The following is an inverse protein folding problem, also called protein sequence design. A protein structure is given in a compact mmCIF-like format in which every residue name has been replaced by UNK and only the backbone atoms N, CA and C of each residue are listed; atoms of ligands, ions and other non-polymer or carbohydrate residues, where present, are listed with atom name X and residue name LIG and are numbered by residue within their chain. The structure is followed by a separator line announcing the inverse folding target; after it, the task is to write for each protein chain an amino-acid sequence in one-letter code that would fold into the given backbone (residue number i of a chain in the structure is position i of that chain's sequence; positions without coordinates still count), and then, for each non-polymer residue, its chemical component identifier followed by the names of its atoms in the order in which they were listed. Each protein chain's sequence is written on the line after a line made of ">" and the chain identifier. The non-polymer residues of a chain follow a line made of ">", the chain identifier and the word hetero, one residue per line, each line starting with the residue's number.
data_IF_205339460055
#
_entry.id   IF_205339460055
#
_cell.length_a   1.000
_cell.length_b   1.000
_cell.length_c   1.000
_cell.angle_alpha   90.00
_cell.angle_beta   90.00
_cell.angle_gamma   90.00
#
_symmetry.space_group_name_H-M   'P 1'
#
loop_
_entity.id
_entity.type
_entity.pdbx_description
1 polymer ?
#
# COMPACT_ATOMS: atom_id res chain seq x y z
N UNK A 1 4.95 32.90 35.55
CA UNK A 1 5.69 32.17 34.94
C UNK A 1 5.20 30.63 34.24
N UNK A 2 4.97 30.35 32.95
CA UNK A 2 4.23 30.02 32.54
C UNK A 2 4.88 28.29 32.28
N UNK A 3 4.59 27.40 32.95
CA UNK A 3 4.72 25.87 32.56
C UNK A 3 4.97 25.31 31.08
N UNK A 4 5.87 25.14 30.52
CA UNK A 4 6.09 24.65 29.00
C UNK A 4 5.77 23.06 29.41
N UNK A 5 4.53 22.76 27.93
CA UNK A 5 4.13 21.80 27.65
C UNK A 5 4.86 20.34 27.48
N UNK A 6 4.28 19.45 27.96
CA UNK A 6 5.00 18.07 27.37
C UNK A 6 4.22 18.22 26.01
N UNK A 7 5.36 17.39 24.97
CA UNK A 7 4.67 17.05 24.03
C UNK A 7 4.48 15.41 23.66
N UNK A 8 3.00 15.77 23.79
CA UNK A 8 1.86 14.19 24.11
C UNK A 8 2.83 13.66 22.27
N UNK A 9 2.80 12.70 22.51
CA UNK A 9 2.80 11.58 21.08
C UNK A 9 1.63 11.59 20.56
N UNK A 10 1.17 12.27 19.44
CA UNK A 10 -0.63 12.32 18.95
C UNK A 10 0.03 11.22 17.75
N UNK A 11 -0.54 9.47 18.43
CA UNK A 11 -1.10 8.61 17.77
C UNK A 11 -1.62 9.03 16.33
N UNK A 12 -1.25 9.07 15.61
CA UNK A 12 -2.24 9.72 14.55
C UNK A 12 -3.13 8.05 14.23
N UNK A 13 -4.30 8.68 14.52
CA UNK A 13 -5.32 8.26 14.31
C UNK A 13 -5.85 8.13 12.95
N UNK A 14 -6.24 6.32 12.99
CA UNK A 14 -6.43 5.78 11.09
C UNK A 14 -8.17 7.08 11.28
N UNK A 15 -7.93 8.17 10.36
CA UNK A 15 -9.29 8.59 9.91
C UNK A 15 -10.27 8.73 9.33
N UNK A 16 -10.77 8.40 10.05
CA UNK A 16 -12.52 8.04 9.28
C UNK A 16 -12.80 7.79 7.71
N UNK A 17 -11.97 8.76 7.07
CA UNK A 17 -11.94 8.99 5.58
C UNK A 17 -11.01 7.85 4.96
N UNK A 18 -10.34 7.01 5.65
CA UNK A 18 -9.44 5.80 5.55
C UNK A 18 -10.70 4.73 5.58
N UNK A 19 -11.00 4.55 6.32
CA UNK A 19 -11.97 3.36 6.44
C UNK A 19 -13.07 3.58 5.43
N UNK A 20 -13.69 4.22 5.27
CA UNK A 20 -14.34 4.96 4.13
C UNK A 20 -14.63 4.56 2.79
N UNK A 21 -13.01 5.32 2.37
CA UNK A 21 -12.33 4.89 1.15
C UNK A 21 -12.14 3.05 0.72
N UNK A 22 -12.00 2.33 1.68
CA UNK A 22 -11.78 0.60 1.15
C UNK A 22 -13.21 0.30 1.67
N UNK A 23 -14.32 1.07 2.55
CA UNK A 23 -15.68 0.46 2.29
C UNK A 23 -16.52 0.65 0.78
N UNK A 24 -16.20 1.69 0.48
CA UNK A 24 -16.82 2.09 -1.02
C UNK A 24 -16.37 1.00 -2.24
N UNK A 25 -15.23 0.47 -1.90
CA UNK A 25 -14.62 -0.19 -3.08
C UNK A 25 -14.74 -1.96 -2.61
N UNK A 26 -15.50 -2.37 -1.84
CA UNK A 26 -16.15 -3.15 -1.61
C UNK A 26 -17.55 -3.11 -2.08
N UNK A 27 -18.15 -2.10 -2.63
CA UNK A 27 -19.88 -1.99 -2.75
C UNK A 27 -19.31 -1.38 -3.70
N UNK A 28 -18.89 -1.37 -4.60
CA UNK A 28 -18.66 -0.85 -6.18
C UNK A 28 -19.09 -2.24 -6.89
N UNK A 29 -19.10 -3.78 -6.82
CA UNK A 29 -19.18 -4.71 -6.92
C UNK A 29 -20.54 -5.57 -6.73
N UNK A 30 -21.76 -5.38 -8.01
CA UNK A 30 -23.14 -6.29 -7.47
C UNK A 30 -22.80 -7.49 -7.04
N UNK A 31 -21.65 -8.45 -7.48
CA UNK A 31 -21.46 -9.54 -6.82
C UNK A 31 -19.99 -10.11 -6.93
N UNK A 32 -19.89 -11.19 -6.73
CA UNK A 32 -18.84 -12.18 -6.60
C UNK A 32 -18.25 -12.26 -8.09
N UNK A 33 -18.85 -12.50 -8.85
CA UNK A 33 -18.70 -12.90 -10.27
C UNK A 33 -18.22 -11.40 -10.86
N UNK A 34 -18.95 -10.18 -10.74
CA UNK A 34 -18.89 -8.88 -11.34
C UNK A 34 -17.21 -8.74 -10.85
N UNK A 35 -17.06 -8.66 -9.33
CA UNK A 35 -15.35 -8.38 -8.81
C UNK A 35 -14.46 -9.10 -9.70
N UNK A 36 -14.69 -10.59 -9.53
CA UNK A 36 -13.59 -11.46 -10.45
C UNK A 36 -13.33 -11.21 -12.17
N UNK A 37 -14.84 -10.71 -12.77
CA UNK A 37 -14.22 -10.15 -14.10
C UNK A 37 -13.35 -8.75 -14.13
N UNK A 38 -13.45 -8.26 -13.38
CA UNK A 38 -13.20 -6.80 -12.95
C UNK A 38 -11.43 -7.40 -12.93
N UNK A 39 -11.29 -8.42 -11.94
CA UNK A 39 -10.07 -8.58 -11.74
C UNK A 39 -9.08 -9.27 -12.87
N UNK A 40 -9.87 -9.77 -13.20
CA UNK A 40 -9.61 -10.48 -14.81
C UNK A 40 -8.81 -9.43 -15.61
N UNK A 41 -9.96 -8.57 -15.82
CA UNK A 41 -9.67 -7.35 -16.97
C UNK A 41 -8.90 -6.70 -16.11
N UNK A 42 -8.43 -6.32 -14.96
CA UNK A 42 -7.39 -5.25 -14.48
C UNK A 42 -5.98 -6.23 -14.60
N UNK A 43 -5.69 -7.33 -14.58
CA UNK A 43 -4.67 -8.12 -14.75
C UNK A 43 -4.05 -8.11 -16.12
N UNK A 44 -5.49 -8.48 -16.88
CA UNK A 44 -4.95 -8.97 -18.57
C UNK A 44 -4.60 -7.22 -19.34
N UNK A 45 -4.63 -6.13 -18.41
CA UNK A 45 -4.75 -5.18 -19.09
C UNK A 45 -2.89 -4.56 -17.99
N UNK A 46 -2.71 -5.38 -17.58
CA UNK A 46 -1.09 -4.86 -16.77
C UNK A 46 -0.27 -5.12 -18.28
N UNK A 47 1.23 -4.68 -18.50
CA UNK A 47 2.06 -4.69 -19.37
C UNK A 47 2.76 -5.33 -18.94
N UNK A 48 3.23 -6.29 -20.12
CA UNK A 48 4.62 -7.55 -19.62
C UNK A 48 5.76 -6.37 -19.38
N UNK A 49 5.84 -5.22 -19.87
CA UNK A 49 7.10 -4.32 -19.46
C UNK A 49 7.14 -3.93 -17.94
N UNK A 50 5.81 -3.83 -17.34
CA UNK A 50 5.69 -3.26 -16.47
C UNK A 50 5.94 -4.72 -15.34
N UNK A 51 6.05 -5.94 -15.73
CA UNK A 51 6.13 -7.28 -14.92
C UNK A 51 7.83 -7.24 -14.88
N UNK A 52 8.39 -6.95 -16.06
CA UNK A 52 9.60 -7.09 -16.09
C UNK A 52 10.16 -6.12 -15.12
N UNK A 53 10.30 -5.05 -15.45
CA UNK A 53 10.46 -3.64 -14.44
C UNK A 53 10.38 -3.96 -13.14
N UNK A 54 9.30 -4.47 -12.33
CA UNK A 54 9.16 -4.85 -11.06
C UNK A 54 10.56 -6.26 -10.80
N UNK A 55 10.60 -7.40 -11.84
CA UNK A 55 11.50 -7.98 -11.44
C UNK A 55 13.04 -7.69 -11.45
N UNK A 56 13.48 -6.73 -12.33
CA UNK A 56 14.37 -6.19 -12.74
C UNK A 56 14.91 -5.03 -11.38
N UNK A 57 14.12 -5.12 -10.60
CA UNK A 57 13.95 -3.89 -9.41
C UNK A 57 14.45 -4.81 -8.29
N UNK A 58 14.35 -6.33 -8.06
CA UNK A 58 14.32 -7.27 -6.83
C UNK A 58 16.07 -6.96 -6.39
N UNK A 59 16.92 -6.85 -7.46
CA UNK A 59 18.51 -7.11 -6.93
C UNK A 59 18.29 -5.54 -5.77
N UNK A 60 18.20 -4.45 -6.32
CA UNK A 60 18.31 -3.29 -5.54
C UNK A 60 17.73 -3.28 -4.52
N UNK A 61 16.71 -3.92 -4.51
CA UNK A 61 15.94 -4.21 -2.99
C UNK A 61 16.19 -5.08 -2.14
N UNK A 62 17.10 -5.82 -2.39
CA UNK A 62 17.80 -7.07 -1.74
C UNK A 62 18.83 -6.05 -1.30
N UNK A 63 19.57 -5.49 -2.03
CA UNK A 63 20.68 -4.79 -1.76
C UNK A 63 20.30 -3.37 -0.21
N UNK A 64 19.10 -3.02 -0.26
CA UNK A 64 18.00 -2.12 0.79
C UNK A 64 17.92 -3.13 1.72
N UNK A 65 17.68 -3.88 1.88
CA UNK A 65 17.49 -4.96 2.94
C UNK A 65 18.83 -5.56 3.57
N UNK A 66 19.76 -5.40 2.63
CA UNK A 66 21.13 -5.78 3.34
C UNK A 66 22.02 -4.83 4.43
N UNK A 67 21.86 -3.54 3.19
CA UNK A 67 22.34 -2.23 4.56
C UNK A 67 21.49 -2.28 5.16
N UNK A 68 20.20 -2.17 5.50
CA UNK A 68 19.39 -2.15 6.77
C UNK A 68 19.19 -3.21 7.60
N UNK A 69 20.43 -4.16 7.03
CA UNK A 69 20.86 -5.53 7.99
C UNK A 69 19.25 -6.38 8.43
N UNK A 70 18.67 -6.31 7.79
CA UNK A 70 17.24 -7.07 7.48
C UNK A 70 16.22 -6.32 7.95
N UNK A 71 16.42 -5.02 8.35
CA UNK A 71 15.35 -3.89 8.44
C UNK A 71 14.02 -3.50 7.50
N UNK A 72 13.56 -2.50 7.99
CA UNK A 72 12.27 -1.84 6.98
C UNK A 72 12.91 -1.00 5.85
N UNK A 73 12.61 -1.60 4.83
CA UNK A 73 13.11 -0.58 3.37
C UNK A 73 11.80 0.03 2.87
N UNK A 74 12.36 1.28 2.01
CA UNK A 74 10.99 2.26 1.63
C UNK A 74 10.56 1.09 0.41
N UNK A 75 10.36 0.12 -0.08
CA UNK A 75 10.00 -0.58 -0.80
C UNK A 75 8.50 -2.01 -0.45
#
# INVERSE_FOLDING_TARGET
>A
MQRAMARGLAHQGCTRSQLQRNIHLWCLWSSKEALWQAVESAIAQIPPAFVQHLYASIPSRLQAVIDAVGGHTKY
#
